data_IF_415819175122
#
_entry.id   IF_415819175122
#
_cell.length_a   1.000
_cell.length_b   1.000
_cell.length_c   1.000
_cell.angle_alpha   90.00
_cell.angle_beta   90.00
_cell.angle_gamma   90.00
#
_symmetry.space_group_name_H-M   'P 1'
#
loop_
_entity.id
_entity.type
_entity.pdbx_description
1 polymer ?
#
# COMPACT_ATOMS: atom_id res chain seq x y z
N UNK A 1 35.55 2.81 11.86
CA UNK A 1 33.91 3.91 11.93
C UNK A 1 32.71 3.35 10.87
N UNK A 2 32.09 2.59 11.10
CA UNK A 2 31.20 1.91 10.57
C UNK A 2 30.02 3.46 10.18
N UNK A 3 30.39 3.86 9.27
CA UNK A 3 29.05 4.66 8.86
C UNK A 3 27.76 4.40 8.46
N UNK A 4 26.60 5.03 9.50
CA UNK A 4 25.54 4.22 9.05
C UNK A 4 25.03 4.50 8.36
N UNK A 5 24.33 3.17 7.18
CA UNK A 5 23.59 2.96 5.79
C UNK A 5 23.16 4.28 5.76
N UNK A 6 22.89 5.14 5.39
CA UNK A 6 21.68 6.38 4.76
C UNK A 6 20.45 5.66 4.06
N UNK A 7 19.90 4.66 5.03
CA UNK A 7 18.53 3.62 4.39
C UNK A 7 17.70 4.89 3.43
N UNK A 8 18.53 4.36 2.15
CA UNK A 8 17.82 4.85 0.83
C UNK A 8 16.87 3.97 0.33
N UNK A 9 15.65 4.99 -0.20
CA UNK A 9 14.49 4.35 -1.07
C UNK A 9 15.46 3.33 -1.76
N UNK A 10 14.78 1.83 -2.06
CA UNK A 10 14.98 0.67 -3.22
C UNK A 10 13.96 0.35 -3.40
N UNK A 11 14.52 -0.58 -4.83
CA UNK A 11 13.34 -1.08 -5.74
C UNK A 11 14.06 -2.20 -5.64
N UNK A 12 13.71 -3.52 -4.95
CA UNK A 12 14.18 -4.83 -5.25
C UNK A 12 14.25 -5.33 -6.35
N UNK A 13 13.02 -5.56 -6.56
CA UNK A 13 12.03 -6.40 -8.14
C UNK A 13 10.92 -5.09 -8.82
N UNK A 14 11.24 -5.18 -10.11
CA UNK A 14 10.23 -4.53 -10.83
C UNK A 14 9.86 -5.17 -12.13
N UNK A 15 8.68 -5.33 -12.12
CA UNK A 15 7.91 -5.46 -13.82
C UNK A 15 7.60 -4.29 -14.52
N UNK A 16 7.53 -3.91 -15.71
CA UNK A 16 6.86 -3.09 -16.37
C UNK A 16 5.47 -3.62 -17.39
N UNK A 17 5.23 -2.57 -17.78
CA UNK A 17 3.83 -2.81 -18.49
C UNK A 17 2.36 -2.19 -17.78
N UNK A 18 1.54 -2.83 -18.61
CA UNK A 18 0.28 -2.48 -18.25
C UNK A 18 0.10 -2.92 -17.09
N UNK A 19 0.58 -4.23 -16.09
CA UNK A 19 0.12 -4.92 -15.17
C UNK A 19 1.68 -4.61 -14.22
N UNK A 20 2.21 -3.50 -14.19
CA UNK A 20 3.32 -3.26 -13.31
C UNK A 20 3.48 -3.25 -12.12
N UNK A 21 4.28 -3.97 -11.13
CA UNK A 21 4.19 -4.83 -10.07
C UNK A 21 5.79 -4.78 -9.61
N UNK A 22 5.88 -4.54 -8.30
CA UNK A 22 7.51 -4.71 -7.79
C UNK A 22 6.66 -4.66 -6.17
N UNK A 23 8.21 -4.69 -5.65
CA UNK A 23 8.43 -4.48 -4.28
C UNK A 23 9.96 -3.76 -4.00
N UNK A 24 10.14 -3.18 -3.05
CA UNK A 24 11.02 -2.95 -2.34
C UNK A 24 10.99 -2.42 -1.02
N UNK A 25 12.19 -1.32 -0.64
CA UNK A 25 12.17 -0.63 0.98
C UNK A 25 12.43 0.44 0.62
N UNK A 26 11.62 1.19 1.54
CA UNK A 26 11.74 3.01 2.38
C UNK A 26 12.65 2.97 2.95
N UNK A 27 12.89 4.61 2.61
CA UNK A 27 14.17 4.85 3.23
C UNK A 27 13.90 4.87 4.61
N UNK A 28 13.18 4.72 5.34
CA UNK A 28 12.71 4.63 6.60
C UNK A 28 13.15 2.85 7.19
N UNK A 29 13.31 1.78 6.07
CA UNK A 29 13.34 1.07 6.21
C UNK A 29 12.15 -0.14 6.17
N UNK A 30 10.77 0.43 6.07
CA UNK A 30 9.85 -0.13 5.70
C UNK A 30 9.87 -1.33 4.51
N UNK A 31 8.76 -2.23 4.47
CA UNK A 31 9.30 -3.06 3.22
C UNK A 31 7.92 -2.25 2.36
N UNK A 32 7.53 -1.92 0.68
CA UNK A 32 6.64 -1.82 0.20
C UNK A 32 6.66 -2.68 -1.25
N UNK A 33 4.80 -2.68 -1.12
CA UNK A 33 4.94 -3.68 -2.43
C UNK A 33 3.88 -2.83 -3.45
N UNK A 34 3.97 -2.31 -4.77
CA UNK A 34 2.86 -1.86 -5.65
C UNK A 34 2.92 -2.89 -6.55
N UNK A 35 1.21 -2.50 -7.29
CA UNK A 35 1.04 -2.97 -8.46
C UNK A 35 -0.12 -2.49 -9.20
N UNK A 36 -0.06 -1.95 -10.41
CA UNK A 36 -0.99 -1.70 -11.09
C UNK A 36 -2.15 -2.63 -11.67
N UNK A 37 -3.27 -2.30 -11.13
CA UNK A 37 -4.48 -3.00 -11.59
C UNK A 37 -5.83 -1.61 -12.36
N UNK A 38 -5.77 -1.77 -13.78
CA UNK A 38 -6.83 -1.13 -14.49
C UNK A 38 -5.95 0.27 -14.55
N UNK A 39 -6.35 1.13 -14.26
CA UNK A 39 -5.50 2.84 -14.44
C UNK A 39 -4.99 3.12 -13.39
N UNK A 40 -4.94 2.91 -12.20
CA UNK A 40 -4.85 2.75 -10.56
C UNK A 40 -3.27 1.93 -9.93
N UNK A 41 -2.30 2.54 -9.82
CA UNK A 41 -1.09 2.00 -9.16
C UNK A 41 -1.74 1.66 -7.44
N UNK A 42 -1.40 0.90 -6.88
CA UNK A 42 -1.78 0.43 -5.64
C UNK A 42 -0.73 -0.10 -4.89
N UNK A 43 -0.16 1.18 -4.30
CA UNK A 43 1.07 0.89 -2.92
C UNK A 43 0.68 0.69 -1.83
N UNK A 44 1.54 -0.29 -1.39
CA UNK A 44 1.58 -0.53 0.14
C UNK A 44 2.50 -1.10 1.12
N UNK A 45 2.74 -0.09 2.20
CA UNK A 45 3.68 -0.19 3.10
C UNK A 45 3.44 -0.83 4.63
N UNK A 46 4.20 -1.80 4.88
CA UNK A 46 4.45 -2.53 5.93
C UNK A 46 5.34 -1.89 6.57
N UNK A 47 4.78 -2.22 8.41
CA UNK A 47 5.85 -2.77 9.45
C UNK A 47 7.43 -2.76 8.98
N UNK A 48 8.12 -2.04 9.32
CA UNK A 48 9.79 -2.64 9.60
C UNK A 48 9.63 -3.83 10.58
N UNK A 49 8.55 -4.37 11.46
CA UNK A 49 9.20 -5.93 12.19
C UNK A 49 8.28 -6.27 11.95
N UNK A 50 8.09 -6.83 10.58
CA UNK A 50 7.36 -8.21 9.94
C UNK A 50 8.55 -8.80 9.81
N UNK A 51 8.25 -10.07 10.85
CA UNK A 51 9.43 -11.30 10.74
C UNK A 51 9.21 -12.39 9.51
N UNK A 52 8.06 -12.40 9.00
CA UNK A 52 7.57 -13.38 7.94
C UNK A 52 7.97 -12.70 6.36
N UNK A 53 8.29 -13.91 6.09
CA UNK A 53 8.74 -13.39 4.13
C UNK A 53 7.55 -13.03 3.85
N UNK A 54 6.28 -13.20 3.68
CA UNK A 54 5.26 -12.53 3.10
C UNK A 54 4.39 -11.94 3.94
N UNK A 55 4.70 -10.56 3.86
CA UNK A 55 3.21 -9.83 5.28
C UNK A 55 2.23 -10.16 5.16
N UNK A 56 1.40 -9.79 6.04
CA UNK A 56 -0.47 -9.89 5.97
C UNK A 56 -0.98 -8.28 5.88
N UNK A 57 -2.05 -8.83 5.27
CA UNK A 57 -2.44 -7.06 4.92
C UNK A 57 -3.03 -6.52 6.18
N UNK A 58 -2.86 -6.94 7.15
CA UNK A 58 -2.73 -6.04 8.55
C UNK A 58 -1.84 -5.86 8.96
N UNK A 59 -0.57 -6.16 8.66
CA UNK A 59 1.02 -5.48 8.49
C UNK A 59 0.88 -4.19 7.75
N UNK A 60 0.14 -3.99 7.03
CA UNK A 60 -0.03 -2.52 6.47
C UNK A 60 0.03 -0.99 7.42
N UNK A 61 1.04 -0.87 6.89
CA UNK A 61 1.22 0.62 7.61
C UNK A 61 0.52 1.76 7.29
N UNK A 62 0.87 1.77 5.86
CA UNK A 62 0.30 3.35 4.74
C UNK A 62 -0.44 2.34 3.47
N UNK A 63 -0.47 3.63 2.56
CA UNK A 63 -1.26 2.63 1.25
C UNK A 63 -1.79 4.12 0.98
N UNK A 64 -1.38 4.02 -0.77
CA UNK A 64 -1.37 4.77 -1.55
C UNK A 64 -2.00 4.57 -2.92
N UNK A 65 -2.81 5.15 -3.32
CA UNK A 65 -3.80 5.08 -4.90
C UNK A 65 -3.35 5.95 -6.03
N UNK A 66 -2.46 6.19 -7.02
CA UNK A 66 -2.09 7.45 -7.58
C UNK A 66 -3.05 6.13 -9.15
N UNK A 67 -3.23 7.18 -9.73
CA UNK A 67 -3.77 7.40 -11.35
C UNK A 67 -2.46 6.83 -12.38
N UNK A 68 -2.58 6.00 -13.36
CA UNK A 68 -1.21 5.71 -14.07
C UNK A 68 -1.87 5.97 -15.77
N UNK A 69 -2.57 7.00 -15.62
CA UNK A 69 -3.33 7.32 -16.92
C UNK A 69 -2.21 8.46 -17.98
N UNK A 70 -1.22 8.79 -17.19
CA UNK A 70 -0.83 9.42 -18.02
C UNK A 70 1.03 9.09 -17.55
N UNK A 71 0.84 8.01 -17.42
CA UNK A 71 2.15 7.87 -17.17
C UNK A 71 2.66 6.47 -17.67
N UNK A 72 4.30 6.74 -18.57
CA UNK A 72 4.76 5.35 -19.44
C UNK A 72 4.78 4.40 -18.35
N UNK A 73 3.96 3.46 -18.11
CA UNK A 73 4.40 1.94 -17.88
C UNK A 73 5.56 1.41 -18.46
N UNK A 74 5.56 1.30 -19.66
CA UNK A 74 7.05 0.95 -20.22
C UNK A 74 7.74 1.34 -19.98
N UNK A 75 8.34 2.62 -19.43
CA UNK A 75 9.80 2.31 -18.47
C UNK A 75 9.79 2.62 -17.22
N UNK A 76 10.71 1.93 -16.98
CA UNK A 76 10.69 1.38 -15.50
C UNK A 76 11.24 2.95 -14.40
N UNK A 77 11.86 4.00 -15.08
CA UNK A 77 12.07 5.21 -14.03
C UNK A 77 10.91 5.91 -14.21
N UNK A 78 9.72 5.90 -15.01
CA UNK A 78 8.81 6.60 -15.06
C UNK A 78 7.71 5.79 -13.51
N UNK A 79 7.77 4.56 -13.90
CA UNK A 79 7.09 3.48 -13.05
C UNK A 79 7.40 3.78 -11.51
N UNK A 80 9.23 4.19 -11.08
CA UNK A 80 9.69 4.41 -9.98
C UNK A 80 9.53 5.62 -9.70
N UNK A 81 9.34 6.61 -10.36
CA UNK A 81 9.30 7.97 -10.10
C UNK A 81 7.76 8.14 -9.18
N UNK A 82 6.70 7.18 -9.71
CA UNK A 82 5.44 7.31 -8.71
C UNK A 82 5.47 6.85 -7.69
N UNK A 83 5.85 5.59 -8.04
CA UNK A 83 5.87 4.43 -6.74
C UNK A 83 6.73 5.61 -5.14
N UNK A 84 8.29 6.42 -5.75
CA UNK A 84 9.18 6.84 -4.60
C UNK A 84 8.00 8.04 -4.06
N UNK A 85 6.96 8.27 -5.09
CA UNK A 85 5.97 9.66 -4.72
C UNK A 85 4.92 9.23 -3.78
N UNK A 86 4.32 7.93 -4.37
CA UNK A 86 3.38 7.30 -3.38
C UNK A 86 3.93 6.83 -1.88
N UNK A 87 4.77 6.47 -2.30
CA UNK A 87 5.63 6.17 -0.65
C UNK A 87 5.80 7.39 0.09
N UNK A 88 6.93 8.39 -0.10
CA UNK A 88 6.31 9.21 0.40
C UNK A 88 5.41 10.54 1.07
N UNK A 89 4.34 10.00 0.06
CA UNK A 89 3.24 11.13 0.38
C UNK A 89 2.24 9.79 0.43
N UNK A 90 1.77 9.04 1.04
CA UNK A 90 1.00 8.41 1.74
C UNK A 90 -0.69 8.76 1.48
N UNK A 91 -1.67 8.05 0.97
CA UNK A 91 -2.57 8.77 0.97
C UNK A 91 -3.24 8.71 2.84
N UNK A 92 -3.03 9.66 3.23
CA UNK A 92 -3.76 9.78 4.87
C UNK A 92 -4.73 8.77 5.01
N UNK A 93 -4.53 7.92 6.08
CA UNK A 93 -5.28 6.55 6.43
C UNK A 93 -5.97 7.71 7.68
N UNK A 94 -6.67 8.83 7.01
CA UNK A 94 -8.51 9.34 7.58
C UNK A 94 -8.94 8.10 7.32
N UNK A 95 -9.48 7.34 8.81
CA UNK A 95 -10.38 6.18 8.73
C UNK A 95 -11.32 7.12 8.23
N UNK A 96 -11.81 6.53 6.79
CA UNK A 96 -12.93 6.50 6.24
C UNK A 96 -13.76 5.54 5.80
N UNK A 97 -14.70 5.88 7.24
CA UNK A 97 -15.71 4.45 6.95
C UNK A 97 -16.21 4.75 5.13
N UNK A 98 -15.35 3.77 4.99
CA UNK A 98 -15.85 2.90 3.70
C UNK A 98 -17.56 2.71 3.52
N UNK A 99 -18.29 3.71 2.74
CA UNK A 99 -19.47 3.39 2.96
C UNK A 99 -19.88 1.84 2.37
N UNK A 100 -20.19 1.37 3.42
CA UNK A 100 -20.08 -0.04 3.68
C UNK A 100 -20.43 -0.29 5.24
N UNK A 101 -21.46 -0.24 5.72
CA UNK A 101 -21.79 -0.68 7.13
C UNK A 101 -21.33 -2.10 7.74
N UNK A 102 -20.16 -1.82 8.22
CA UNK A 102 -19.25 -2.96 9.00
C UNK A 102 -19.88 -3.78 9.36
N UNK A 103 -19.56 -5.11 9.12
CA UNK A 103 -20.07 -6.18 9.39
C UNK A 103 -20.52 -6.69 11.00
N UNK A 104 -19.81 -5.47 11.45
CA UNK A 104 -20.08 -6.02 13.29
C UNK A 104 -21.08 -4.70 13.29
N UNK A 105 -21.32 -3.79 12.60
CA UNK A 105 -22.99 -2.74 12.33
C UNK A 105 -23.81 -3.63 12.05
N UNK A 106 -23.85 -3.86 11.12
CA UNK A 106 -24.99 -4.66 10.79
C UNK A 106 -25.60 -5.63 11.79
N UNK A 107 -24.54 -6.73 12.00
CA UNK A 107 -25.00 -7.73 13.36
C UNK A 107 -25.36 -6.99 14.52
N UNK A 108 -25.14 -5.66 15.35
CA UNK A 108 -25.57 -5.04 16.31
C UNK A 108 -26.99 -4.36 15.98
N UNK A 109 -26.83 -4.41 14.75
CA UNK A 109 -28.78 -4.11 14.42
C UNK A 109 -29.49 -4.71 14.41
N UNK A 110 -29.06 -6.13 14.13
CA UNK A 110 -30.04 -7.16 14.05
C UNK A 110 -30.46 -7.79 15.36
N UNK A 111 -29.33 -7.62 16.21
CA UNK A 111 -29.26 -7.96 17.88
C UNK A 111 -30.51 -7.33 18.20
N UNK A 112 -30.61 -6.17 18.16
CA UNK A 112 -31.70 -5.56 18.66
C UNK A 112 -33.11 -5.29 18.23
N UNK A 113 -33.11 -6.32 17.02
CA UNK A 113 -34.46 -6.65 16.58
C UNK A 113 -35.14 -7.90 17.25
N UNK A 114 -33.67 -8.43 17.63
CA UNK A 114 -34.09 -10.11 18.31
C UNK A 114 -34.47 -10.17 19.55
N UNK A 115 -33.63 -8.77 20.56
CA UNK A 115 -33.93 -9.01 21.98
C UNK A 115 -35.24 -7.73 22.48
N UNK A 116 -35.91 -7.64 21.14
CA UNK A 116 -37.52 -6.67 21.50
C UNK A 116 -38.20 -7.61 21.33
N UNK A 117 -38.93 -8.36 21.49
CA UNK A 117 -39.54 -9.42 21.15
C UNK A 117 -40.22 -9.89 22.38
#
# INVERSE_FOLDING_TARGET
MEIPESKTFTVEDISVGPHAHGFGRTAEGNSYAFRVRKSTMHVEVYRADVETEVPAPDDIVASSRRSVREIDLTDERSIVAVVRDAVSDPDSLSARPEDGMTVRAVLSRLGVVIDGL
#
